data_IF_474499402036
#
_entry.id   IF_474499402036
#
_cell.length_a   1.000
_cell.length_b   1.000
_cell.length_c   1.000
_cell.angle_alpha   90.00
_cell.angle_beta   90.00
_cell.angle_gamma   90.00
#
_symmetry.space_group_name_H-M   'P 1'
#
loop_
_entity.id
_entity.type
_entity.pdbx_description
1 polymer ?
#
# COMPACT_ATOMS: atom_id res chain seq x y z
N UNK A 1 -20.43 -16.79 -16.33
CA UNK A 1 -19.41 -15.60 -15.40
C UNK A 1 -18.69 -16.52 -14.94
N UNK A 2 -17.67 -16.55 -14.77
CA UNK A 2 -16.05 -17.40 -14.28
C UNK A 2 -16.32 -16.11 -12.65
N UNK A 3 -16.33 -17.14 -11.73
CA UNK A 3 -16.83 -16.87 -10.47
C UNK A 3 -15.29 -16.11 -10.00
N UNK A 4 -15.04 -14.47 -9.67
CA UNK A 4 -13.80 -13.87 -9.20
C UNK A 4 -13.23 -14.79 -8.22
N UNK A 5 -12.24 -15.70 -8.01
CA UNK A 5 -11.53 -16.09 -7.25
C UNK A 5 -10.26 -15.74 -6.82
N UNK A 6 -9.94 -14.43 -6.75
CA UNK A 6 -8.96 -13.77 -5.81
C UNK A 6 -9.37 -13.87 -4.66
N UNK A 7 -8.61 -14.64 -3.43
CA UNK A 7 -8.71 -14.36 -2.02
C UNK A 7 -8.24 -13.04 -1.90
N UNK A 8 -9.00 -12.19 -0.94
CA UNK A 8 -8.34 -11.08 -0.39
C UNK A 8 -7.19 -10.97 0.11
N UNK A 9 -5.90 -10.40 -0.37
CA UNK A 9 -4.93 -10.12 0.12
C UNK A 9 -4.53 -10.04 2.13
N UNK A 10 -3.46 -10.65 2.44
CA UNK A 10 -3.66 -10.90 3.76
C UNK A 10 -2.70 -9.29 4.32
N UNK A 11 -2.79 -8.51 5.59
CA UNK A 11 -2.10 -7.20 5.60
C UNK A 11 -0.79 -7.59 5.31
N UNK A 12 0.27 -8.58 5.56
CA UNK A 12 1.25 -9.25 5.22
C UNK A 12 1.40 -9.64 3.85
N UNK A 13 0.70 -9.85 3.35
CA UNK A 13 0.74 -10.00 1.76
C UNK A 13 0.62 -8.31 1.06
N UNK A 14 -0.11 -7.55 1.56
CA UNK A 14 0.01 -6.03 1.11
C UNK A 14 0.58 -5.50 1.25
N UNK A 15 1.40 -5.75 2.68
CA UNK A 15 2.95 -5.21 2.53
C UNK A 15 3.92 -5.85 2.07
N UNK A 16 4.26 -7.01 2.00
CA UNK A 16 4.94 -7.38 1.09
C UNK A 16 4.88 -7.24 -0.51
N UNK A 17 3.74 -6.68 -0.94
CA UNK A 17 3.31 -6.49 -2.07
C UNK A 17 3.65 -4.87 -2.47
N UNK A 18 3.32 -3.93 -1.56
CA UNK A 18 3.93 -2.75 -1.82
C UNK A 18 5.69 -2.42 -1.66
N UNK A 19 6.26 -3.49 -0.87
CA UNK A 19 7.38 -3.84 -0.77
C UNK A 19 8.33 -3.84 -2.14
N UNK A 20 7.44 -5.31 -2.82
CA UNK A 20 8.08 -5.71 -4.06
C UNK A 20 7.58 -4.59 -5.37
N UNK A 21 6.51 -3.64 -4.79
CA UNK A 21 7.01 -2.44 -5.57
C UNK A 21 7.60 -1.67 -5.53
N UNK A 22 8.46 -1.79 -4.82
CA UNK A 22 9.47 -0.76 -4.91
C UNK A 22 9.17 0.51 -3.23
N UNK A 23 8.45 0.67 -2.54
CA UNK A 23 7.78 0.78 -1.19
C UNK A 23 8.65 0.98 -0.36
N UNK A 24 9.63 1.93 0.28
CA UNK A 24 10.00 1.52 1.40
C UNK A 24 9.84 1.29 2.62
N UNK A 25 9.34 0.21 3.63
CA UNK A 25 8.51 -0.06 4.74
C UNK A 25 9.68 -0.10 5.53
N UNK A 26 10.26 0.32 6.54
CA UNK A 26 11.10 0.51 7.56
C UNK A 26 10.71 -0.45 8.68
N UNK A 27 9.05 -0.85 8.74
CA UNK A 27 8.75 -1.60 9.81
C UNK A 27 7.23 -2.25 9.17
N UNK A 28 7.76 -3.25 8.85
CA UNK A 28 6.63 -4.55 8.53
C UNK A 28 5.56 -4.56 9.60
N UNK A 29 5.92 -4.88 10.26
CA UNK A 29 4.76 -4.98 11.57
C UNK A 29 3.75 -3.76 11.85
N UNK A 30 4.44 -2.45 11.91
CA UNK A 30 3.44 -1.32 12.05
C UNK A 30 2.47 -0.96 10.86
N UNK A 31 3.51 -1.50 9.66
CA UNK A 31 2.75 -0.92 8.41
C UNK A 31 1.44 -1.97 8.24
N UNK A 32 1.73 -3.35 8.28
CA UNK A 32 0.09 -4.43 8.98
C UNK A 32 -0.42 -3.69 10.18
N UNK A 33 0.08 -3.68 11.15
CA UNK A 33 -0.98 -3.10 11.73
C UNK A 33 -1.73 -2.00 11.36
N UNK A 34 -1.15 -0.74 11.02
CA UNK A 34 -1.68 -0.08 10.03
C UNK A 34 -3.05 -0.29 9.07
N UNK A 35 -3.02 -1.04 8.27
CA UNK A 35 -3.34 -1.50 7.01
C UNK A 35 -4.50 -2.17 7.45
N UNK A 36 -4.51 -2.91 8.88
CA UNK A 36 -5.67 -3.48 9.01
C UNK A 36 -6.74 -2.62 9.87
N UNK A 37 -6.16 -1.03 10.37
CA UNK A 37 -6.93 -0.05 10.65
C UNK A 37 -7.99 0.49 9.59
N UNK A 38 -6.99 0.82 8.58
CA UNK A 38 -8.14 1.69 7.08
C UNK A 38 -8.32 1.15 5.98
N UNK A 39 -9.12 1.35 5.29
CA UNK A 39 -9.33 0.96 4.08
C UNK A 39 -8.56 0.46 3.48
N UNK A 40 -7.84 0.18 2.59
CA UNK A 40 -6.82 -0.49 1.98
C UNK A 40 -7.66 0.29 0.25
N UNK A 41 -8.40 -0.40 0.05
CA UNK A 41 -9.10 0.61 -1.68
C UNK A 41 -8.75 1.99 -1.16
N UNK A 42 -9.15 2.71 -0.27
CA UNK A 42 -9.03 4.49 -0.53
C UNK A 42 -7.35 4.51 -0.41
N UNK A 43 -6.93 3.80 0.57
CA UNK A 43 -5.50 4.37 0.43
C UNK A 43 -4.72 3.88 -0.55
N UNK A 44 -5.41 2.50 -1.31
CA UNK A 44 -4.21 2.24 -2.43
C UNK A 44 -4.25 3.48 -3.72
N UNK A 45 -5.09 4.60 -3.56
CA UNK A 45 -5.56 5.68 -4.25
C UNK A 45 -4.55 6.72 -4.22
N UNK A 46 -3.96 6.86 -3.12
CA UNK A 46 -3.15 8.04 -2.45
C UNK A 46 -1.43 7.10 -2.96
N UNK A 47 -1.15 5.39 -3.04
CA UNK A 47 -0.48 5.17 -3.93
C UNK A 47 0.03 6.06 -5.39
N UNK A 48 -1.13 6.71 -6.07
CA UNK A 48 -0.64 6.84 -7.58
C UNK A 48 -0.08 8.05 -7.65
N UNK A 49 0.17 9.12 -7.20
CA UNK A 49 0.65 10.19 -6.99
C UNK A 49 2.47 9.53 -7.19
N UNK A 50 2.79 8.52 -6.02
CA UNK A 50 3.83 7.51 -5.88
C UNK A 50 4.69 6.83 -7.02
N UNK A 51 3.76 6.81 -7.68
CA UNK A 51 4.21 5.76 -8.69
C UNK A 51 4.76 6.02 -9.90
N UNK A 52 6.27 5.64 -10.32
CA UNK A 52 6.74 6.64 -11.12
C UNK A 52 6.66 5.45 -12.62
N UNK A 53 6.43 4.31 -12.34
CA UNK A 53 5.32 3.69 -13.73
C UNK A 53 4.04 2.98 -13.12
N UNK A 54 3.11 2.24 -13.97
CA UNK A 54 2.16 1.32 -13.37
C UNK A 54 2.55 0.12 -12.51
N UNK A 55 2.21 0.51 -11.34
CA UNK A 55 2.47 -0.90 -10.57
C UNK A 55 3.92 -0.57 -9.59
N UNK A 56 4.93 0.63 -9.91
CA UNK A 56 6.48 0.71 -9.37
C UNK A 56 6.47 1.94 -8.53
N UNK A 57 6.75 1.82 -7.57
CA UNK A 57 6.94 3.28 -6.55
C UNK A 57 7.99 4.04 -7.37
N UNK A 58 7.96 5.27 -7.13
CA UNK A 58 9.65 6.09 -7.18
C UNK A 58 10.51 5.27 -6.13
N UNK A 59 11.83 6.18 -6.84
CA UNK A 59 12.94 5.49 -5.81
C UNK A 59 13.00 6.47 -4.39
N UNK A 60 12.83 5.70 -3.36
CA UNK A 60 12.54 6.57 -2.38
C UNK A 60 11.44 6.60 -1.69
N UNK A 61 10.35 6.61 -2.44
CA UNK A 61 9.16 6.61 -1.85
C UNK A 61 8.86 5.83 -0.57
N UNK A 62 8.15 6.00 0.33
CA UNK A 62 8.38 5.26 1.75
C UNK A 62 6.94 5.64 2.13
N UNK A 63 6.43 3.92 2.84
CA UNK A 63 5.07 4.21 3.31
C UNK A 63 4.58 5.28 4.39
N UNK A 64 5.51 5.71 4.72
CA UNK A 64 4.98 6.93 6.05
C UNK A 64 4.61 8.27 5.20
N UNK A 65 5.48 8.21 3.68
CA UNK A 65 5.05 9.49 2.53
C UNK A 65 3.46 9.19 2.71
N UNK A 66 3.38 8.25 1.98
CA UNK A 66 1.81 7.75 1.76
C UNK A 66 0.71 7.78 2.68
N UNK A 67 1.09 7.32 4.13
CA UNK A 67 0.26 7.53 5.27
C UNK A 67 0.63 8.77 5.69
N UNK A 68 1.06 9.60 5.40
CA UNK A 68 0.99 11.56 5.86
C UNK A 68 -0.04 12.18 4.64
N UNK A 69 -0.10 11.51 3.44
CA UNK A 69 -0.56 12.39 2.56
C UNK A 69 -2.36 11.52 2.88
N UNK A 70 -2.11 10.20 3.21
CA UNK A 70 -3.94 10.11 3.40
C UNK A 70 -4.44 10.79 4.52
N UNK A 71 -3.81 10.64 5.65
CA UNK A 71 -3.97 11.05 6.97
C UNK A 71 -4.49 12.32 6.65
N UNK A 72 -3.34 13.26 5.93
CA UNK A 72 -4.08 15.14 5.35
C UNK A 72 -5.41 15.48 4.67
N UNK A 73 -5.74 13.87 4.46
CA UNK A 73 -7.25 13.97 3.36
C UNK A 73 -8.26 13.52 4.71
N UNK A 74 -7.72 12.88 5.13
CA UNK A 74 -8.99 12.20 6.32
C UNK A 74 -9.68 12.97 7.14
#
# INVERSE_FOLDING_TARGET
MQPYNKPPLTYSQQVALLKSRGLVIADSAAAEAYLSRINYYRFSAYCLPFEAVRHQFKPAATFDDLKALYEFDR
#
